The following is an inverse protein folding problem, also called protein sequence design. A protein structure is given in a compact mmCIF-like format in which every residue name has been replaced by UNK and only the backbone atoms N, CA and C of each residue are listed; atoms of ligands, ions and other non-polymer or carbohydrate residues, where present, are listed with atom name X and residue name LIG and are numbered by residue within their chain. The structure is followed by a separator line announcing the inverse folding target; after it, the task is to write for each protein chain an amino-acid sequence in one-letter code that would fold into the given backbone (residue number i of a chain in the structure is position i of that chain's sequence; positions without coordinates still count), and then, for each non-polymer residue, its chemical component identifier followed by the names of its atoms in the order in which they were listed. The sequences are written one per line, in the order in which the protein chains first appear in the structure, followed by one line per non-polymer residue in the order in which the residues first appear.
data_IF_206292346730
#
_entry.id   IF_206292346730
#
_cell.length_a   1.000
_cell.length_b   1.000
_cell.length_c   1.000
_cell.angle_alpha   90.00
_cell.angle_beta   90.00
_cell.angle_gamma   90.00
#
_symmetry.space_group_name_H-M   'P 1'
#
loop_
_entity.id
_entity.type
_entity.pdbx_description
1 polymer ?
#
# COMPACT_ATOMS: atom_id res chain seq x y z
N UNK A 1 34.45 -8.68 -2.43
CA UNK A 1 33.50 -9.19 -1.75
C UNK A 1 32.58 -7.52 -1.13
N UNK A 2 31.71 -7.05 -1.19
CA UNK A 2 31.02 -6.23 -1.61
C UNK A 2 30.29 -6.04 0.08
N UNK A 3 30.33 -6.44 1.30
CA UNK A 3 29.30 -6.43 2.20
C UNK A 3 28.82 -5.06 2.32
N UNK A 4 27.27 -4.79 1.41
CA UNK A 4 26.37 -4.11 1.75
C UNK A 4 26.22 -4.10 3.47
N UNK A 5 26.31 -3.44 4.54
CA UNK A 5 25.31 -3.25 5.29
C UNK A 5 25.30 -2.01 5.38
N UNK A 6 23.13 -2.52 5.28
CA UNK A 6 22.28 -1.96 5.64
C UNK A 6 22.54 -1.71 6.86
N UNK A 7 23.05 0.00 7.89
CA UNK A 7 23.03 0.76 8.50
C UNK A 7 21.54 0.67 8.99
N UNK A 8 20.91 0.47 10.63
CA UNK A 8 20.38 0.47 11.14
C UNK A 8 19.48 1.45 10.81
N UNK A 9 18.16 1.51 9.89
CA UNK A 9 17.67 2.27 9.46
C UNK A 9 16.44 2.98 10.72
N UNK A 10 16.86 3.72 11.50
CA UNK A 10 16.31 4.15 12.70
C UNK A 10 15.18 5.21 11.55
N UNK A 11 14.44 4.35 12.01
CA UNK A 11 13.04 4.57 11.27
C UNK A 11 12.16 5.86 12.17
N UNK A 12 13.01 7.28 12.15
CA UNK A 12 12.37 8.40 12.92
C UNK A 12 10.94 8.61 12.96
N UNK A 13 10.28 8.62 14.70
CA UNK A 13 8.71 8.45 14.64
C UNK A 13 8.37 9.49 13.68
N UNK A 14 7.64 8.95 12.44
CA UNK A 14 6.99 9.62 11.40
C UNK A 14 5.95 10.36 12.10
N UNK A 15 5.76 11.71 12.16
CA UNK A 15 4.58 12.46 12.69
C UNK A 15 3.15 12.17 11.58
N UNK A 16 3.61 12.29 10.27
CA UNK A 16 2.74 11.99 9.59
C UNK A 16 2.12 10.47 9.26
N UNK A 17 3.07 9.23 9.30
CA UNK A 17 2.39 7.98 9.63
C UNK A 17 1.91 7.44 10.83
N UNK A 18 2.53 8.43 12.13
CA UNK A 18 1.73 7.92 13.36
C UNK A 18 -0.26 8.92 12.98
N UNK A 19 0.11 10.01 12.36
CA UNK A 19 -1.52 10.97 12.38
C UNK A 19 -2.15 9.38 11.53
N UNK A 20 -1.71 9.37 10.39
CA UNK A 20 -1.95 8.36 9.66
C UNK A 20 -2.94 6.91 10.13
N UNK A 21 -1.82 6.27 10.80
CA UNK A 21 -1.97 5.57 11.70
C UNK A 21 -3.41 5.67 12.93
N UNK A 22 -3.40 6.85 13.77
CA UNK A 22 -3.80 7.62 14.70
C UNK A 22 -5.32 7.38 13.76
N UNK A 23 -5.49 8.37 12.90
CA UNK A 23 -6.55 8.29 11.73
C UNK A 23 -7.28 6.96 11.08
N UNK A 24 -6.83 6.00 11.60
CA UNK A 24 -7.46 4.65 11.20
C UNK A 24 -7.27 4.01 9.18
N UNK A 25 -6.12 5.28 8.58
CA UNK A 25 -6.13 5.88 7.05
C UNK A 25 -4.76 4.93 7.19
N UNK A 26 -4.00 4.28 7.88
CA UNK A 26 -3.03 3.38 7.77
C UNK A 26 -2.98 2.10 9.22
N UNK A 27 -2.30 0.97 8.31
CA UNK A 27 -2.71 0.38 9.82
C UNK A 27 -0.74 -0.16 9.63
N UNK A 28 -0.97 -1.13 11.11
CA UNK A 28 0.09 -1.96 11.58
C UNK A 28 -0.07 -3.51 11.34
N UNK A 29 1.01 -4.04 10.65
CA UNK A 29 1.08 -5.12 10.03
C UNK A 29 1.74 -5.90 10.53
N UNK A 30 1.60 -7.12 11.50
CA UNK A 30 2.20 -7.49 12.41
C UNK A 30 2.85 -8.99 11.52
N UNK A 31 4.26 -9.39 11.23
CA UNK A 31 4.55 -10.80 10.57
C UNK A 31 5.48 -11.11 11.90
N UNK A 32 5.39 -11.98 12.50
CA UNK A 32 6.44 -12.17 13.46
C UNK A 32 6.68 -11.54 14.22
N UNK A 33 7.81 -11.56 14.03
CA UNK A 33 8.84 -10.58 14.32
C UNK A 33 9.21 -9.20 13.95
N UNK A 34 8.35 -8.48 12.78
CA UNK A 34 8.24 -7.97 12.02
C UNK A 34 7.04 -6.93 12.11
N UNK A 35 6.84 -5.70 12.83
CA UNK A 35 5.90 -5.06 12.33
C UNK A 35 5.86 -3.58 11.27
N UNK A 36 5.14 -3.90 10.49
CA UNK A 36 5.09 -3.45 9.30
C UNK A 36 4.06 -1.84 9.35
N UNK A 37 4.18 -1.03 8.51
CA UNK A 37 2.83 -0.07 8.77
C UNK A 37 2.58 -0.10 7.04
N UNK A 38 1.03 0.34 6.47
CA UNK A 38 0.86 0.11 5.32
C UNK A 38 -0.72 0.74 5.12
N UNK A 39 -0.70 1.70 4.30
CA UNK A 39 -2.45 2.21 3.98
C UNK A 39 -3.45 1.23 4.15
N UNK A 40 -4.53 1.02 4.60
CA UNK A 40 -5.35 0.09 4.36
C UNK A 40 -6.34 0.24 3.25
N UNK A 41 -6.41 -0.83 2.14
CA UNK A 41 -6.91 -0.86 0.80
C UNK A 41 -8.00 -2.55 1.13
N UNK A 42 -8.38 -2.12 -0.54
CA UNK A 42 -9.28 -3.25 -0.43
C UNK A 42 -9.08 -4.40 -1.73
N UNK A 43 -8.96 -5.44 -2.52
CA UNK A 43 -8.93 -5.76 -3.50
C UNK A 43 -8.41 -5.06 -4.89
N UNK A 44 -9.41 -4.54 -4.53
CA UNK A 44 -9.41 -3.26 -6.01
C UNK A 44 -8.24 -2.20 -5.79
N UNK A 45 -7.75 -1.67 -4.60
CA UNK A 45 -6.53 -1.05 -4.50
C UNK A 45 -7.58 0.55 -3.64
N UNK A 46 -8.77 0.50 -3.33
CA UNK A 46 -9.51 1.39 -2.80
C UNK A 46 -9.03 1.80 -1.39
N UNK A 47 -8.71 3.08 -1.15
CA UNK A 47 -8.46 3.47 0.37
C UNK A 47 -9.59 2.78 1.50
N UNK A 48 -9.76 2.63 2.68
CA UNK A 48 -10.42 2.05 3.45
C UNK A 48 -10.21 3.09 4.49
N UNK A 49 -11.28 3.81 5.10
CA UNK A 49 -10.72 5.12 6.00
C UNK A 49 -11.32 4.25 7.37
N UNK A 50 -11.48 4.66 8.75
CA UNK A 50 -11.37 4.50 9.67
C UNK A 50 -13.23 3.74 10.10
N UNK A 51 -14.28 3.98 10.03
CA UNK A 51 -15.11 3.39 9.83
C UNK A 51 -15.26 2.42 8.79
N UNK A 52 -14.37 1.49 8.38
CA UNK A 52 -14.33 0.29 7.07
C UNK A 52 -14.87 0.34 5.82
N UNK A 53 -14.82 2.37 5.42
CA UNK A 53 -16.00 2.63 4.81
C UNK A 53 -14.53 2.47 3.51
N UNK A 54 -15.02 2.26 1.80
CA UNK A 54 -14.17 2.72 0.67
C UNK A 54 -14.58 4.53 0.59
N UNK A 55 -13.56 5.27 0.61
CA UNK A 55 -12.76 6.12 0.19
C UNK A 55 -12.66 6.36 -1.44
N UNK A 56 -14.27 6.98 -1.81
CA UNK A 56 -14.66 6.75 -3.30
C UNK A 56 -13.14 8.05 -4.16
N UNK A 57 -12.97 7.27 -5.18
CA UNK A 57 -12.03 8.04 -5.91
C UNK A 57 -10.17 8.62 -5.31
N UNK A 58 -10.24 7.54 -4.35
CA UNK A 58 -8.76 7.42 -3.69
C UNK A 58 -8.33 5.84 -3.55
N UNK A 59 -7.34 6.12 -4.83
CA UNK A 59 -6.51 4.97 -5.22
C UNK A 59 -5.26 4.77 -4.24
N UNK A 60 -4.59 3.64 -4.16
CA UNK A 60 -3.63 3.79 -3.34
C UNK A 60 -2.72 2.30 -3.91
N UNK A 61 -1.39 2.93 -4.25
CA UNK A 61 -0.48 1.89 -4.88
C UNK A 61 0.92 1.51 -4.61
N UNK A 62 1.32 0.38 -4.67
CA UNK A 62 2.95 0.31 -5.24
C UNK A 62 3.31 0.41 -2.95
N UNK A 63 5.00 1.08 -2.55
CA UNK A 63 5.49 0.62 -1.96
C UNK A 63 4.47 0.80 -0.15
N UNK A 64 3.37 2.04 -0.28
CA UNK A 64 2.19 2.45 0.98
C UNK A 64 1.63 1.35 0.86
N UNK A 65 1.43 0.10 0.19
CA UNK A 65 0.54 -1.11 0.48
C UNK A 65 1.24 -2.22 0.57
N UNK A 66 2.92 -1.95 0.49
CA UNK A 66 3.31 -3.79 0.59
C UNK A 66 3.67 -4.35 1.94
N UNK A 67 2.60 -3.84 2.99
CA UNK A 67 2.59 -4.19 4.45
C UNK A 67 1.58 -5.36 4.50
N UNK A 68 0.66 -5.15 3.92
CA UNK A 68 -0.75 -6.24 3.35
C UNK A 68 -0.31 -7.16 2.69
N UNK A 69 0.69 -6.72 1.61
CA UNK A 69 0.88 -7.48 0.17
C UNK A 69 2.23 -8.77 0.33
N UNK A 70 2.29 -8.21 1.95
CA UNK A 70 3.98 -9.15 2.01
C UNK A 70 4.87 -9.45 0.89
N UNK A 71 4.88 -8.34 -0.36
CA UNK A 71 6.24 -8.59 -0.95
C UNK A 71 6.74 -6.97 -1.69
N UNK A 72 7.75 -7.32 -2.47
CA UNK A 72 8.22 -5.89 -2.38
C UNK A 72 7.73 -5.50 -4.46
N UNK A 73 7.15 -4.69 -4.68
CA UNK A 73 6.45 -4.08 -5.79
C UNK A 73 7.54 -3.63 -6.87
N UNK A 74 8.73 -3.79 -6.19
CA UNK A 74 10.17 -3.41 -7.08
C UNK A 74 10.99 -4.84 -8.01
N UNK A 75 10.84 -5.69 -7.57
CA UNK A 75 11.06 -6.88 -7.63
C UNK A 75 10.30 -7.76 -9.22
N UNK A 76 11.45 -6.59 -10.95
CA UNK A 76 10.73 -7.48 -11.71
C UNK A 76 11.45 -9.27 -11.89
N UNK A 77 10.64 -10.19 -12.38
CA UNK A 77 11.21 -11.30 -12.41
C UNK A 77 10.88 -11.69 -14.20
N UNK A 78 12.05 -12.53 -14.66
CA UNK A 78 11.98 -12.81 -15.93
C UNK A 78 11.18 -13.59 -16.13
N UNK A 79 10.26 -13.44 -17.57
CA UNK A 79 8.86 -14.02 -17.80
C UNK A 79 7.57 -13.73 -16.91
N UNK A 80 7.65 -13.36 -15.70
CA UNK A 80 6.05 -13.20 -15.10
C UNK A 80 6.18 -11.32 -14.91
N UNK A 81 4.50 -11.42 -15.06
CA UNK A 81 3.86 -9.98 -15.54
C UNK A 81 4.63 -9.03 -14.24
N UNK A 82 4.62 -7.70 -14.49
CA UNK A 82 4.63 -6.83 -13.59
C UNK A 82 3.49 -6.67 -12.68
N UNK A 83 4.36 -7.02 -10.98
CA UNK A 83 2.71 -6.88 -10.43
C UNK A 83 2.62 -4.92 -10.29
N UNK A 84 3.50 -4.45 -10.32
CA UNK A 84 3.23 -2.98 -10.93
C UNK A 84 1.94 -2.65 -11.89
N UNK A 85 2.16 -3.41 -13.20
CA UNK A 85 1.04 -2.78 -13.84
C UNK A 85 0.07 -4.11 -13.55
N UNK A 86 0.18 -4.95 -12.91
CA UNK A 86 -1.44 -5.59 -12.76
C UNK A 86 -2.18 -4.78 -11.70
N UNK A 87 -1.76 -4.25 -10.61
CA UNK A 87 -1.66 -3.71 -9.91
C UNK A 87 -2.65 -2.32 -9.79
N UNK A 88 -2.06 -1.93 -10.96
CA UNK A 88 -2.50 -0.33 -11.53
C UNK A 88 -3.78 -0.90 -13.05
N UNK A 89 -3.54 -1.95 -13.47
CA UNK A 89 -4.50 -2.13 -13.97
C UNK A 89 -5.83 -2.34 -13.50
N UNK A 90 -5.92 -3.29 -12.08
CA UNK A 90 -6.99 -3.46 -11.35
C UNK A 90 -7.70 -1.81 -10.60
N UNK A 91 -6.85 -1.08 -10.27
CA UNK A 91 -7.12 0.01 -10.04
C UNK A 91 -8.25 1.33 -10.80
N UNK A 92 -7.10 1.21 -12.33
CA UNK A 92 -7.62 2.04 -13.21
C UNK A 92 -9.43 1.25 -14.01
N UNK A 93 -9.34 -0.27 -13.84
CA UNK A 93 -10.75 -0.45 -14.42
C UNK A 93 -11.37 -0.49 -13.12
N UNK A 94 -11.37 -0.52 -11.90
CA UNK A 94 -12.23 -0.06 -11.01
C UNK A 94 -12.82 1.20 -10.89
N UNK A 95 -11.63 2.50 -11.08
CA UNK A 95 -12.32 3.32 -11.64
C UNK A 95 -12.74 3.88 -12.97
N UNK A 96 -12.66 3.26 -13.75
CA UNK A 96 -13.26 3.40 -15.07
C UNK A 96 -14.85 2.78 -14.88
N UNK A 97 -15.25 1.84 -13.54
CA UNK A 97 -16.19 1.40 -13.70
C UNK A 97 -17.25 1.79 -12.43
N UNK A 98 -16.91 2.68 -11.66
CA UNK A 98 -17.29 3.64 -11.10
C UNK A 98 -18.30 4.72 -11.49
N UNK A 99 -19.36 4.62 -11.29
CA UNK A 99 -20.06 5.83 -12.59
C UNK A 99 -19.87 7.24 -12.31
N UNK A 100 -19.44 8.03 -12.66
CA UNK A 100 -19.19 9.16 -12.66
C UNK A 100 -20.24 9.87 -12.14
N UNK A 101 -20.40 9.86 -10.57
CA UNK A 101 -21.39 10.19 -9.85
C UNK A 101 -21.25 12.03 -9.98
N UNK A 102 -21.55 12.09 -11.03
CA UNK A 102 -21.62 14.15 -11.29
C UNK A 102 -23.22 14.17 -10.62
N UNK A 103 -23.14 14.92 -9.29
CA UNK A 103 -24.59 15.45 -9.02
C UNK A 103 -23.18 16.93 -8.41
#
# INVERSE_FOLDING_TARGET
MIEARIDSLKIKNDLCLSSLIKNNLASKFKNENLELECFNIDENFNSINFDNKIIKNLFILGLPTEGIKFYTFILPRPFIGSTFLRDSDIAVNTFLKEPSNEN
#
